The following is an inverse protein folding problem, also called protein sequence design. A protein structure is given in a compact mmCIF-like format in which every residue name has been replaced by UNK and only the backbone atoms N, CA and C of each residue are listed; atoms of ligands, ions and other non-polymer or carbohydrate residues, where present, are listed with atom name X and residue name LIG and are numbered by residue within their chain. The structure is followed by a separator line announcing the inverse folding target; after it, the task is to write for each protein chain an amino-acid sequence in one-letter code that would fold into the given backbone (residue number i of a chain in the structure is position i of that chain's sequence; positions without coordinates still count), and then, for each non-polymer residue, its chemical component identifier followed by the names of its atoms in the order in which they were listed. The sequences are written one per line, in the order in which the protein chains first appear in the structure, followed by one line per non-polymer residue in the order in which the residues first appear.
data_IF_785044424047
#
_entry.id   IF_785044424047
#
_cell.length_a   1.000
_cell.length_b   1.000
_cell.length_c   1.000
_cell.angle_alpha   90.00
_cell.angle_beta   90.00
_cell.angle_gamma   90.00
#
_symmetry.space_group_name_H-M   'P 1'
#
loop_
_entity.id
_entity.type
_entity.pdbx_description
1 polymer ?
#
# COMPACT_ATOMS: atom_id res chain seq x y z
N UNK A 1 32.25 16.68 20.18
CA UNK A 1 31.67 15.70 21.02
C UNK A 1 30.68 15.38 19.60
N UNK A 2 30.24 14.05 19.84
CA UNK A 2 29.80 13.35 18.72
C UNK A 2 28.24 13.57 18.56
N UNK A 3 27.82 14.23 18.24
CA UNK A 3 26.10 14.45 18.11
C UNK A 3 25.73 13.16 17.71
N UNK A 4 24.44 12.22 18.36
CA UNK A 4 23.89 11.38 18.55
C UNK A 4 23.58 11.31 17.54
N UNK A 5 23.56 10.12 16.43
CA UNK A 5 23.04 9.85 15.01
C UNK A 5 21.76 9.92 15.04
N UNK A 6 20.98 10.33 14.34
CA UNK A 6 19.23 10.52 14.27
C UNK A 6 19.20 9.12 13.97
N UNK A 7 18.34 8.50 14.65
CA UNK A 7 17.38 7.10 14.82
C UNK A 7 17.05 6.92 12.95
N UNK A 8 17.17 5.72 12.43
CA UNK A 8 16.71 5.44 11.26
C UNK A 8 15.00 5.35 11.85
N UNK A 9 14.52 5.73 10.06
CA UNK A 9 13.14 5.10 10.27
C UNK A 9 12.47 3.86 10.03
N UNK A 10 11.84 2.73 10.44
CA UNK A 10 11.33 1.39 10.18
C UNK A 10 10.07 1.81 9.95
N UNK A 11 9.87 1.33 8.66
CA UNK A 11 8.49 1.42 8.13
C UNK A 11 8.01 0.06 7.24
N UNK A 12 6.92 -0.42 7.64
CA UNK A 12 5.85 -1.44 7.30
C UNK A 12 5.01 -1.25 6.71
N UNK A 13 5.38 -1.29 4.70
CA UNK A 13 4.15 -1.44 3.96
C UNK A 13 3.53 -2.63 4.07
N UNK A 14 1.99 -2.50 4.46
CA UNK A 14 0.97 -3.67 4.34
C UNK A 14 0.07 -3.30 3.36
N UNK A 15 -0.38 -4.38 2.76
CA UNK A 15 -1.93 -4.24 1.72
C UNK A 15 -2.51 -4.83 2.95
N UNK A 16 -3.97 -4.30 2.52
CA UNK A 16 -4.84 -4.45 3.13
C UNK A 16 -5.67 -6.24 2.99
N UNK A 17 -6.10 -6.58 3.98
CA UNK A 17 -7.27 -8.11 3.69
C UNK A 17 -7.25 -7.93 2.09
N UNK A 18 -7.81 -9.32 1.90
CA UNK A 18 -8.77 -9.52 0.92
C UNK A 18 -10.51 -8.57 1.22
N UNK A 19 -10.42 -8.01 -0.25
CA UNK A 19 -12.25 -7.05 -0.04
C UNK A 19 -12.98 -8.16 -0.81
N UNK A 20 -14.38 -7.93 -0.45
CA UNK A 20 -15.49 -8.26 -1.92
C UNK A 20 -14.98 -8.34 -3.37
N UNK A 21 -14.51 -6.76 -3.37
CA UNK A 21 -13.96 -6.29 -5.07
C UNK A 21 -12.43 -7.18 -5.56
N UNK A 22 -11.88 -7.76 -4.62
CA UNK A 22 -10.61 -8.81 -4.34
C UNK A 22 -11.25 -9.74 -5.01
N UNK A 23 -12.09 -10.50 -4.23
CA UNK A 23 -12.71 -11.48 -4.69
C UNK A 23 -13.49 -11.63 -6.00
N UNK A 24 -14.51 -11.08 -6.79
CA UNK A 24 -14.74 -10.19 -7.25
C UNK A 24 -14.29 -10.15 -8.98
N UNK A 25 -12.65 -10.05 -8.74
CA UNK A 25 -11.65 -9.46 -9.87
C UNK A 25 -12.22 -8.04 -10.42
N UNK A 26 -12.89 -6.95 -9.47
CA UNK A 26 -12.92 -5.76 -9.57
C UNK A 26 -11.92 -4.60 -9.38
N UNK A 27 -11.77 -3.87 -10.46
CA UNK A 27 -11.18 -2.41 -10.48
C UNK A 27 -11.56 -1.69 -9.39
N UNK A 28 -11.28 -1.66 -8.31
CA UNK A 28 -11.94 -0.98 -7.26
C UNK A 28 -11.65 0.52 -7.48
N UNK A 29 -9.94 0.75 -7.32
CA UNK A 29 -9.84 2.21 -7.22
C UNK A 29 -10.15 2.88 -5.52
N UNK A 30 -11.01 3.40 -5.70
CA UNK A 30 -11.30 4.65 -4.27
C UNK A 30 -12.87 3.87 -3.84
N UNK A 31 -13.54 3.13 -4.78
CA UNK A 31 -14.70 2.61 -4.50
C UNK A 31 -14.14 1.44 -3.46
N UNK A 32 -15.19 1.61 -2.51
CA UNK A 32 -15.07 1.70 -1.26
C UNK A 32 -16.06 0.03 -0.76
N UNK A 33 -15.22 -1.28 -0.60
CA UNK A 33 -15.38 -2.01 -0.67
C UNK A 33 -14.86 -2.45 0.64
N UNK A 34 -15.92 -3.19 1.37
CA UNK A 34 -15.62 -3.58 2.49
C UNK A 34 -14.54 -5.08 2.37
N UNK A 35 -13.83 -5.19 3.70
CA UNK A 35 -12.83 -6.60 3.34
C UNK A 35 -13.86 -7.58 3.29
N UNK A 36 -13.81 -9.03 2.95
CA UNK A 36 -14.97 -10.35 3.07
C UNK A 36 -13.90 -11.41 4.30
N UNK A 37 -14.63 -12.28 4.49
CA UNK A 37 -14.11 -13.44 5.71
C UNK A 37 -13.16 -13.46 5.28
N UNK A 38 -12.71 -14.02 4.32
CA UNK A 38 -11.00 -14.37 3.92
C UNK A 38 -9.82 -13.50 4.36
N UNK A 39 -10.99 -11.74 3.81
CA UNK A 39 -9.48 -11.09 4.35
C UNK A 39 -9.36 -10.76 6.14
N UNK A 40 -10.49 -10.69 6.51
CA UNK A 40 -10.47 -11.01 7.85
C UNK A 40 -9.95 -12.03 8.51
N UNK A 41 -9.91 -12.87 8.33
CA UNK A 41 -8.93 -13.64 8.38
C UNK A 41 -7.51 -14.05 8.42
N UNK A 42 -7.70 -13.62 7.06
CA UNK A 42 -5.98 -12.75 6.77
C UNK A 42 -5.47 -12.30 7.48
N UNK A 43 -5.82 -11.30 8.16
CA UNK A 43 -5.42 -9.81 8.28
C UNK A 43 -5.47 -10.35 10.52
N UNK A 44 -6.15 -11.01 10.83
CA UNK A 44 -5.80 -11.76 12.16
C UNK A 44 -5.13 -12.48 12.17
N UNK A 45 -4.98 -13.49 11.25
CA UNK A 45 -3.22 -14.10 11.06
C UNK A 45 -1.95 -13.37 11.28
N UNK A 46 -2.01 -12.18 10.56
CA UNK A 46 -1.61 -11.43 10.36
C UNK A 46 -0.75 -10.70 11.76
N UNK A 47 -1.27 -10.21 12.21
CA UNK A 47 -1.86 -9.93 13.53
C UNK A 47 -1.26 -10.84 14.97
N UNK A 48 -2.09 -11.98 14.83
CA UNK A 48 -1.50 -12.81 15.49
C UNK A 48 0.15 -13.66 15.57
N UNK A 49 0.67 -13.26 14.26
CA UNK A 49 1.76 -13.41 13.86
C UNK A 49 2.64 -12.86 14.17
N UNK A 50 2.55 -11.38 14.42
CA UNK A 50 3.28 -9.95 15.11
C UNK A 50 3.05 -10.55 16.34
N UNK A 51 2.12 -10.61 17.14
CA UNK A 51 2.07 -10.76 18.47
C UNK A 51 2.98 -11.75 19.05
N UNK A 52 3.19 -12.63 18.10
CA UNK A 52 3.80 -14.27 18.75
C UNK A 52 5.12 -13.12 18.22
N UNK A 53 5.68 -12.96 17.41
CA UNK A 53 6.96 -12.86 17.13
C UNK A 53 7.60 -11.14 17.72
N UNK A 54 6.48 -10.64 18.73
CA UNK A 54 6.67 -9.71 19.72
C UNK A 54 7.26 -8.29 18.82
N UNK A 55 6.43 -8.23 17.31
CA UNK A 55 7.21 -7.57 16.59
C UNK A 55 6.03 -5.86 17.10
N UNK A 56 6.93 -4.64 17.69
CA UNK A 56 6.14 -3.48 17.67
C UNK A 56 6.56 -2.68 16.37
N UNK A 57 5.53 -1.34 16.60
CA UNK A 57 4.91 -0.36 15.89
C UNK A 57 4.67 0.67 16.96
N UNK A 58 4.81 2.30 16.76
CA UNK A 58 5.03 3.40 17.59
C UNK A 58 3.44 3.87 16.78
N UNK A 59 2.89 3.70 15.50
CA UNK A 59 1.80 4.37 15.47
C UNK A 59 1.51 3.59 13.60
N UNK A 60 0.47 3.58 13.55
CA UNK A 60 -0.46 2.85 12.76
C UNK A 60 -0.56 4.13 11.81
N UNK A 61 -0.60 3.89 10.16
CA UNK A 61 -1.06 5.46 9.20
C UNK A 61 -2.12 4.17 8.53
N UNK A 62 -3.07 4.97 7.97
CA UNK A 62 -3.70 4.17 7.45
C UNK A 62 -4.37 4.84 6.03
N UNK A 63 -4.84 4.27 5.33
CA UNK A 63 -5.89 4.56 4.31
C UNK A 63 -7.04 4.61 4.60
N UNK A 64 -8.08 5.69 4.42
CA UNK A 64 -9.69 5.58 5.04
C UNK A 64 -10.27 4.74 4.48
N UNK A 65 -9.88 4.16 3.07
CA UNK A 65 -11.51 3.48 2.75
C UNK A 65 -11.34 1.89 3.30
N UNK A 66 -12.58 1.71 3.68
CA UNK A 66 -12.83 0.72 4.45
C UNK A 66 -12.34 -0.63 4.55
N UNK A 67 -11.76 -1.38 3.58
CA UNK A 67 -10.85 -2.57 3.03
C UNK A 67 -9.61 -2.43 3.91
N UNK A 68 -8.77 -1.13 4.14
CA UNK A 68 -7.46 -0.50 4.56
C UNK A 68 -7.85 -0.16 6.01
N UNK A 69 -8.79 0.41 6.42
CA UNK A 69 -9.23 0.83 7.63
C UNK A 69 -9.51 0.31 8.67
N UNK A 70 -10.35 -1.26 8.09
CA UNK A 70 -10.75 -2.21 8.88
C UNK A 70 -9.63 -3.01 9.15
N UNK A 71 -8.62 -3.39 8.35
CA UNK A 71 -7.35 -4.23 8.53
C UNK A 71 -6.43 -3.41 9.61
N UNK A 72 -6.29 -2.53 9.47
CA UNK A 72 -5.61 -1.22 10.33
C UNK A 72 -6.33 -1.53 11.75
N UNK A 73 -7.86 -1.40 12.12
CA UNK A 73 -8.09 -1.71 13.24
C UNK A 73 -8.24 -3.09 14.29
N UNK A 74 -8.13 -4.20 13.03
CA UNK A 74 -8.09 -5.36 13.46
C UNK A 74 -6.51 -5.43 14.04
N UNK A 75 -5.55 -4.97 13.19
CA UNK A 75 -4.32 -5.43 13.77
C UNK A 75 -4.16 -4.02 14.99
N UNK A 76 -4.67 -3.11 14.99
CA UNK A 76 -4.11 -2.37 16.16
C UNK A 76 -5.15 -2.77 17.64
N UNK A 77 -6.39 -3.53 17.33
CA UNK A 77 -7.25 -4.39 18.19
C UNK A 77 -5.92 -5.31 19.21
N UNK A 78 -5.50 -5.91 18.15
CA UNK A 78 -4.55 -7.11 18.94
C UNK A 78 -3.43 -6.25 19.46
N UNK A 79 -2.82 -5.65 18.68
CA UNK A 79 -1.40 -5.01 19.41
C UNK A 79 -1.43 -3.62 20.02
N UNK A 80 -2.61 -3.30 20.37
CA UNK A 80 -2.94 -2.21 21.07
C UNK A 80 -1.83 -0.88 20.71
N UNK A 81 -2.67 -0.44 19.46
CA UNK A 81 -1.78 0.75 18.94
C UNK A 81 -3.11 1.78 18.63
N UNK A 82 -2.70 2.86 18.30
CA UNK A 82 -2.82 3.99 17.95
C UNK A 82 -2.92 4.20 16.39
N UNK A 83 -3.62 4.38 15.41
CA UNK A 83 -4.48 4.81 14.40
C UNK A 83 -4.23 6.41 13.61
N UNK A 84 -3.53 6.67 12.99
CA UNK A 84 -3.65 7.79 11.79
C UNK A 84 -4.96 7.49 10.75
N UNK A 85 -5.51 8.06 10.38
CA UNK A 85 -6.00 8.17 8.94
C UNK A 85 -5.38 9.01 7.99
N UNK A 86 -4.85 8.84 7.11
CA UNK A 86 -4.48 10.08 6.36
C UNK A 86 -4.58 9.53 4.90
N UNK A 87 -5.30 10.04 3.55
CA UNK A 87 -5.87 10.41 2.30
C UNK A 87 -4.49 10.22 1.57
N UNK A 88 -3.82 10.26 2.06
CA UNK A 88 -2.40 10.38 1.07
C UNK A 88 -2.22 8.92 0.68
N UNK A 89 -2.22 7.86 1.45
CA UNK A 89 -2.37 6.78 1.04
C UNK A 89 -3.89 5.87 0.62
N UNK A 90 -4.74 6.45 0.00
CA UNK A 90 -5.50 6.10 -0.88
C UNK A 90 -5.01 5.01 -2.10
N UNK A 91 -6.11 4.11 -2.72
CA UNK A 91 -5.73 3.92 -3.76
C UNK A 91 -5.50 4.33 -4.71
N UNK A 92 -5.80 4.10 -6.05
CA UNK A 92 -5.42 4.80 -7.02
C UNK A 92 -6.88 4.98 -7.12
N UNK A 93 -7.12 6.49 -7.81
CA UNK A 93 -8.37 6.12 -8.70
C UNK A 93 -8.65 6.20 -9.92
N UNK A 94 -9.13 5.27 -10.29
CA UNK A 94 -9.95 4.52 -11.69
C UNK A 94 -10.84 5.55 -12.19
N UNK A 95 -11.07 6.48 -11.57
CA UNK A 95 -12.07 7.25 -12.67
C UNK A 95 -13.11 6.04 -12.97
N UNK A 96 -13.99 5.93 -14.02
CA UNK A 96 -14.64 4.98 -14.69
C UNK A 96 -14.64 3.42 -14.82
N UNK A 97 -13.58 3.71 -14.38
CA UNK A 97 -13.03 1.88 -14.09
C UNK A 97 -13.66 1.49 -12.36
N UNK A 98 -13.87 2.22 -11.69
CA UNK A 98 -13.83 2.13 -10.44
C UNK A 98 -15.57 1.30 -10.24
N UNK A 99 -14.94 0.21 -9.77
CA UNK A 99 -15.63 -0.98 -9.06
C UNK A 99 -16.12 -1.75 -10.68
N UNK A 100 -16.25 -1.73 -11.74
CA UNK A 100 -16.00 -2.49 -12.77
C UNK A 100 -15.32 -3.51 -12.54
N UNK A 101 -15.41 -5.29 -13.33
CA UNK A 101 -15.03 -6.23 -13.65
C UNK A 101 -13.69 -6.25 -14.87
N UNK A 102 -12.53 -6.62 -15.00
CA UNK A 102 -11.49 -6.32 -16.12
C UNK A 102 -12.19 -6.65 -17.33
N UNK A 103 -13.16 -7.59 -17.58
CA UNK A 103 -13.95 -7.88 -18.62
C UNK A 103 -15.60 -6.68 -18.93
N UNK A 104 -15.61 -6.28 -18.09
CA UNK A 104 -16.92 -4.74 -18.39
C UNK A 104 -15.71 -3.53 -19.00
N UNK A 105 -14.79 -3.68 -18.46
CA UNK A 105 -13.69 -2.62 -18.70
C UNK A 105 -13.70 -2.86 -20.39
N UNK A 106 -12.92 -4.00 -20.68
CA UNK A 106 -12.46 -4.39 -21.65
C UNK A 106 -13.45 -4.16 -22.48
N UNK A 107 -14.80 -4.42 -22.27
CA UNK A 107 -16.13 -4.07 -22.90
C UNK A 107 -16.33 -3.02 -23.07
N UNK A 108 -16.65 -2.08 -22.36
CA UNK A 108 -16.83 -0.74 -22.11
C UNK A 108 -16.07 0.23 -22.86
N UNK A 109 -14.81 0.12 -22.91
CA UNK A 109 -13.43 1.06 -22.92
C UNK A 109 -12.85 0.95 -24.25
N UNK A 110 -12.25 1.89 -24.47
CA UNK A 110 -10.94 1.66 -25.42
C UNK A 110 -9.68 1.58 -24.72
N UNK A 111 -8.61 0.39 -25.60
CA UNK A 111 -7.50 0.54 -25.24
C UNK A 111 -6.57 0.90 -25.80
N UNK A 112 -5.70 2.27 -26.05
CA UNK A 112 -5.20 2.63 -26.90
C UNK A 112 -4.23 1.57 -26.60
N UNK A 113 -3.24 1.75 -27.61
CA UNK A 113 -1.68 0.43 -28.20
C UNK A 113 -0.59 1.27 -27.34
N UNK A 114 -0.45 2.20 -26.75
CA UNK A 114 0.22 2.43 -26.27
C UNK A 114 -0.53 4.08 -25.28
N UNK A 115 0.20 4.03 -24.05
CA UNK A 115 -0.48 5.21 -23.53
C UNK A 115 1.30 5.38 -22.16
N UNK A 116 1.06 6.95 -22.21
CA UNK A 116 2.29 7.66 -21.46
C UNK A 116 2.00 7.46 -19.76
N UNK A 117 2.88 8.17 -18.75
CA UNK A 117 2.44 7.92 -17.78
C UNK A 117 1.96 9.05 -17.02
N UNK A 118 1.58 9.96 -17.62
CA UNK A 118 0.57 11.15 -17.69
C UNK A 118 -1.28 11.32 -18.42
N UNK A 119 -1.54 9.61 -18.55
CA UNK A 119 -2.43 9.48 -19.29
C UNK A 119 -3.63 8.99 -18.34
N UNK A 120 -4.48 9.87 -18.28
CA UNK A 120 -5.92 9.52 -16.83
C UNK A 120 -5.69 7.87 -17.04
N UNK A 121 -6.33 6.99 -15.99
CA UNK A 121 -7.07 5.80 -15.94
C UNK A 121 -8.38 6.10 -15.58
N UNK A 122 -9.70 5.61 -16.86
CA UNK A 122 -10.60 5.55 -16.63
C UNK A 122 -11.40 7.11 -16.55
N UNK A 123 -10.80 7.72 -17.66
CA UNK A 123 -11.25 8.97 -18.07
C UNK A 123 -10.85 10.10 -17.72
N UNK A 124 -10.99 10.05 -16.03
CA UNK A 124 -10.85 11.13 -15.31
C UNK A 124 -10.15 10.83 -13.84
N UNK A 125 -9.82 9.77 -13.79
CA UNK A 125 -8.68 8.76 -12.54
C UNK A 125 -7.72 9.26 -12.88
N UNK A 126 -6.74 8.78 -11.99
CA UNK A 126 -5.10 9.43 -11.91
C UNK A 126 -4.43 7.99 -12.83
N UNK A 127 -3.35 9.38 -13.28
CA UNK A 127 -2.56 8.46 -14.43
C UNK A 127 -1.25 7.96 -13.30
N UNK A 128 -0.36 7.26 -13.75
CA UNK A 128 0.69 7.05 -13.46
C UNK A 128 1.47 7.69 -12.60
N UNK A 129 1.68 9.02 -13.20
CA UNK A 129 2.49 10.16 -12.57
C UNK A 129 2.08 10.83 -11.16
N UNK A 130 0.62 10.97 -11.41
CA UNK A 130 -0.21 11.11 -10.35
C UNK A 130 0.01 10.70 -9.39
N UNK A 131 -0.03 9.02 -9.32
CA UNK A 131 -0.34 8.65 -8.50
C UNK A 131 1.04 8.32 -7.93
N UNK A 132 2.45 8.40 -8.49
CA UNK A 132 3.61 8.50 -8.13
C UNK A 132 4.14 10.07 -7.73
N UNK A 133 3.62 11.06 -7.80
CA UNK A 133 4.02 11.78 -7.01
C UNK A 133 2.92 11.96 -6.03
N UNK A 134 1.93 11.33 -5.61
CA UNK A 134 1.12 11.51 -3.90
C UNK A 134 1.71 10.31 -3.16
N UNK A 135 2.31 9.15 -3.74
CA UNK A 135 3.26 8.51 -2.75
C UNK A 135 4.77 8.69 -2.55
N UNK A 136 5.33 9.74 -3.83
CA UNK A 136 6.29 10.59 -3.02
C UNK A 136 5.99 12.25 -2.12
N UNK A 137 4.84 12.47 -1.79
CA UNK A 137 4.32 13.53 -1.09
C UNK A 137 3.69 12.50 0.02
N UNK A 138 3.19 11.25 -0.09
CA UNK A 138 2.74 10.82 1.51
C UNK A 138 4.06 9.78 2.37
N UNK A 139 5.26 9.59 1.09
CA UNK A 139 6.48 9.74 1.58
C UNK A 139 7.01 10.85 2.73
N UNK A 140 7.45 12.08 2.08
CA UNK A 140 8.04 12.81 2.46
C UNK A 140 6.85 13.61 3.96
N UNK A 141 5.56 13.28 3.79
CA UNK A 141 4.91 13.82 4.81
C UNK A 141 5.67 12.93 6.07
N UNK A 142 5.90 10.95 5.84
CA UNK A 142 6.17 10.07 6.59
C UNK A 142 7.36 10.91 7.42
N UNK A 143 8.25 11.28 6.62
CA UNK A 143 9.82 11.26 6.56
C UNK A 143 9.71 12.62 7.66
N UNK A 144 8.88 13.36 7.86
CA UNK A 144 8.69 14.71 8.45
C UNK A 144 8.24 14.85 9.69
N UNK A 145 7.88 13.72 10.28
CA UNK A 145 7.70 12.82 11.58
C UNK A 145 9.09 12.70 12.10
N UNK A 146 9.15 12.38 13.69
CA UNK A 146 10.18 12.02 14.30
C UNK A 146 10.38 10.18 14.00
N UNK A 147 11.65 9.81 13.47
CA UNK A 147 11.84 8.42 13.54
C UNK A 147 10.97 7.58 14.15
N UNK A 148 10.70 6.74 13.97
CA UNK A 148 9.90 5.42 14.35
C UNK A 148 9.56 4.32 13.98
N UNK A 149 9.09 3.52 14.40
CA UNK A 149 8.35 2.01 13.85
C UNK A 149 7.11 1.99 13.17
N UNK A 150 6.54 2.93 12.20
CA UNK A 150 5.57 2.87 11.75
C UNK A 150 5.28 1.56 10.67
N UNK A 151 3.60 1.39 10.85
CA UNK A 151 3.13 0.34 10.10
C UNK A 151 1.99 1.40 9.28
N UNK A 152 2.48 1.02 7.60
CA UNK A 152 1.58 1.86 6.67
C UNK A 152 0.48 0.93 6.13
N UNK A 153 -1.06 0.85 6.31
CA UNK A 153 -2.31 0.40 5.79
C UNK A 153 -2.43 0.61 4.29
N UNK A 154 -2.41 0.53 3.55
CA UNK A 154 -2.82 0.71 2.07
C UNK A 154 -2.92 -0.24 1.14
N UNK A 155 -2.60 0.05 -0.16
CA UNK A 155 -3.15 -0.77 -1.45
C UNK A 155 -2.00 -0.97 -2.29
N UNK A 156 -2.24 -2.05 -3.28
CA UNK A 156 -1.80 -2.68 -4.22
C UNK A 156 -0.88 -1.75 -4.90
N UNK A 157 -1.75 -0.54 -5.31
CA UNK A 157 -1.57 -0.04 -6.66
C UNK A 157 -0.58 1.36 -5.79
N UNK A 158 -0.70 1.81 -4.91
CA UNK A 158 -0.05 3.47 -4.26
C UNK A 158 1.14 2.64 -3.48
N UNK A 159 1.40 1.25 -3.08
CA UNK A 159 2.34 1.18 -2.48
C UNK A 159 3.63 0.46 -3.51
N UNK A 160 2.88 -0.02 -4.78
CA UNK A 160 4.02 -0.06 -5.74
C UNK A 160 4.52 0.96 -6.38
N UNK A 161 3.95 2.42 -6.46
CA UNK A 161 4.56 3.54 -6.51
C UNK A 161 5.51 4.20 -5.27
N UNK A 162 5.37 4.00 -4.08
CA UNK A 162 5.41 4.40 -3.09
C UNK A 162 6.99 3.38 -3.10
N UNK A 163 7.36 1.95 -3.42
CA UNK A 163 8.36 1.35 -3.75
C UNK A 163 9.25 1.86 -5.04
N UNK A 164 8.44 3.01 -5.97
CA UNK A 164 9.17 3.67 -7.33
C UNK A 164 9.75 4.58 -6.55
N UNK A 165 9.29 5.25 -6.15
CA UNK A 165 9.21 6.26 -5.07
C UNK A 165 11.08 5.91 -4.42
N UNK A 166 11.02 5.20 -3.63
CA UNK A 166 12.28 4.87 -2.60
C UNK A 166 13.32 4.08 -3.33
N UNK A 167 12.87 3.33 -4.51
CA UNK A 167 14.10 3.44 -5.51
C UNK A 167 14.82 4.16 -6.58
N UNK A 168 13.80 5.33 -6.87
CA UNK A 168 14.04 6.20 -7.60
C UNK A 168 14.26 5.60 -8.94
N UNK A 169 13.00 5.47 -9.32
CA UNK A 169 12.23 4.60 -10.71
C UNK A 169 11.22 5.65 -10.61
N UNK A 170 10.93 6.45 -12.14
CA UNK A 170 9.82 7.22 -12.45
C UNK A 170 9.06 6.09 -13.18
N UNK A 171 7.51 6.35 -13.00
CA UNK A 171 7.08 5.79 -13.92
C UNK A 171 7.33 5.61 -15.45
N UNK A 172 6.69 4.50 -16.47
CA UNK A 172 7.57 4.55 -17.91
C UNK A 172 5.64 3.88 -18.58
N UNK A 173 6.18 4.44 -19.87
CA UNK A 173 5.08 4.13 -20.67
C UNK A 173 4.82 2.90 -21.23
N UNK A 174 3.07 2.38 -20.94
CA UNK A 174 2.45 1.47 -21.13
C UNK A 174 2.82 0.13 -20.38
N UNK A 175 3.07 0.90 -19.04
CA UNK A 175 3.45 0.65 -17.72
C UNK A 175 4.70 -0.64 -17.72
N UNK A 176 5.51 -0.29 -18.22
CA UNK A 176 6.87 -0.98 -18.53
C UNK A 176 7.56 -0.75 -17.42
N UNK A 177 8.41 -1.80 -17.00
CA UNK A 177 9.38 -1.50 -15.72
C UNK A 177 8.90 -2.87 -14.82
N UNK A 178 9.79 -2.78 -13.80
CA UNK A 178 9.78 -3.60 -12.79
C UNK A 178 8.41 -3.21 -11.56
N UNK A 179 7.50 -3.99 -11.44
CA UNK A 179 6.44 -4.02 -10.59
C UNK A 179 7.08 -4.79 -9.24
N UNK A 180 6.53 -4.02 -7.98
CA UNK A 180 6.58 -4.46 -6.52
C UNK A 180 5.48 -5.06 -6.19
N UNK A 181 4.93 -6.69 -6.43
CA UNK A 181 4.24 -6.67 -5.80
C UNK A 181 3.68 -7.10 -4.22
N UNK A 182 2.22 -6.68 -3.58
CA UNK A 182 1.94 -6.85 -2.81
C UNK A 182 0.30 -7.97 -3.00
N UNK A 183 1.04 -9.17 -2.71
CA UNK A 183 -0.64 -9.96 -1.86
C UNK A 183 -1.06 -9.45 -0.97
N UNK A 184 -2.74 -10.00 -1.25
CA UNK A 184 -3.64 -9.11 0.28
C UNK A 184 -2.33 -9.67 1.26
N UNK A 185 -2.37 -9.15 2.44
CA UNK A 185 -1.85 -8.76 3.85
C UNK A 185 -0.72 -9.08 3.65
N UNK A 186 0.00 -8.88 2.27
CA UNK A 186 1.68 -8.99 2.51
C UNK A 186 2.17 -7.80 2.54
N UNK A 187 3.22 -7.61 2.94
CA UNK A 187 3.80 -6.82 3.89
C UNK A 187 5.23 -6.25 3.23
N UNK A 188 5.70 -5.11 3.39
CA UNK A 188 7.44 -5.30 2.66
C UNK A 188 7.93 -4.35 3.72
N UNK A 189 9.03 -4.22 4.24
CA UNK A 189 10.09 -3.94 5.35
C UNK A 189 11.13 -2.79 4.80
N UNK A 190 10.93 -1.57 5.28
CA UNK A 190 11.56 -0.82 4.78
C UNK A 190 12.61 -0.15 6.31
N UNK A 191 14.19 0.35 5.93
CA UNK A 191 14.51 1.22 6.98
C UNK A 191 15.03 2.42 6.06
N UNK A 192 14.83 3.67 6.49
CA UNK A 192 15.82 4.96 6.35
C UNK A 192 16.51 5.68 7.27
N UNK A 193 17.51 5.74 6.54
CA UNK A 193 18.68 6.52 7.09
C UNK A 193 18.76 8.13 7.10
N UNK A 194 18.56 8.85 7.51
CA UNK A 194 18.04 10.27 7.38
C UNK A 194 19.64 10.60 7.44
N UNK A 195 20.46 10.48 8.21
CA UNK A 195 22.12 11.34 7.78
C UNK A 195 22.97 11.15 6.60
N UNK A 196 22.08 9.78 5.82
CA UNK A 196 22.69 9.17 4.63
C UNK A 196 21.79 9.62 3.83
N UNK A 197 20.75 9.58 3.50
CA UNK A 197 19.47 9.58 2.65
C UNK A 197 19.42 7.64 1.90
N UNK A 198 19.93 7.67 2.91
CA UNK A 198 19.57 5.91 2.40
C UNK A 198 18.55 5.25 2.65
N UNK A 199 18.31 4.19 1.99
CA UNK A 199 16.97 3.34 2.37
C UNK A 199 17.44 2.09 1.98
N UNK A 200 17.29 0.82 3.02
CA UNK A 200 17.69 -0.66 2.85
C UNK A 200 16.05 -1.01 2.89
N UNK A 201 15.82 -2.15 1.94
CA UNK A 201 14.93 -2.88 2.05
C UNK A 201 15.04 -4.25 2.21
N UNK A 202 14.37 -4.82 3.52
CA UNK A 202 14.53 -5.71 4.12
C UNK A 202 13.83 -6.95 3.98
N UNK A 203 12.57 -6.72 3.16
CA UNK A 203 11.58 -7.70 3.25
C UNK A 203 11.07 -7.09 1.92
N UNK A 204 10.06 -8.26 1.06
CA UNK A 204 9.27 -7.68 0.30
C UNK A 204 7.94 -8.77 -0.15
N UNK A 205 6.97 -8.45 -0.18
CA UNK A 205 5.87 -9.27 -0.29
C UNK A 205 5.56 -10.20 0.83
N UNK A 206 6.24 -10.40 1.95
CA UNK A 206 5.98 -11.09 3.01
C UNK A 206 4.40 -11.45 3.40
N UNK A 207 4.26 -13.17 3.05
CA UNK A 207 2.31 -13.43 3.50
C UNK A 207 2.80 -14.91 3.78
N UNK A 208 3.93 -15.06 4.63
CA UNK A 208 3.78 -16.88 5.21
C UNK A 208 3.14 -16.52 6.17
N UNK A 209 2.25 -15.86 6.97
CA UNK A 209 1.16 -16.33 8.28
C UNK A 209 -0.01 -16.13 7.63
N UNK A 210 -0.57 -16.56 6.12
CA UNK A 210 -1.68 -17.29 5.34
C UNK A 210 -0.95 -17.71 4.19
N UNK A 211 -1.59 -19.27 4.04
CA UNK A 211 -1.27 -20.60 2.96
C UNK A 211 -2.88 -20.07 2.02
N UNK A 212 -2.57 -19.70 0.97
CA UNK A 212 -3.75 -19.93 -0.09
C UNK A 212 -3.94 -21.28 0.26
N UNK A 213 -5.05 -21.75 0.07
CA UNK A 213 -5.68 -23.27 -0.11
C UNK A 213 -5.10 -23.61 -1.49
N UNK A 214 -4.62 -24.60 -1.39
CA UNK A 214 -4.41 -25.13 -3.26
C UNK A 214 -5.51 -25.77 -3.62
#
# INVERSE_FOLDING_TARGET
MNEPRPQPFYITLLRHGESVGNAESRWQGQADFPLNDTGRAQVRALAERWKKEDVKFDLVIASPLMRAKESAEIIASVLNLKIDFDPLWLERDNGDFAGLTAYEVRQNFQHPSFSTPYDSVGGDGEGDWELFLRAGQALHNLLRRDPAKYLIVSHGGLLNQVMHAVVGVAPQANNAGARFRFSNTAFAQLMYYPHQHRWAIDKLNDHAHWKEAD
#
